data_IF_620209344867
#
_entry.id   IF_620209344867
#
_cell.length_a   1.000
_cell.length_b   1.000
_cell.length_c   1.000
_cell.angle_alpha   90.00
_cell.angle_beta   90.00
_cell.angle_gamma   90.00
#
_symmetry.space_group_name_H-M   'P 1'
#
loop_
_entity.id
_entity.type
_entity.pdbx_description
1 polymer ?
#
# COMPACT_ATOMS: atom_id res chain seq x y z
N UNK A 1 8.28 -39.47 -2.55
CA UNK A 1 9.57 -38.22 -3.15
C UNK A 1 8.66 -37.63 -3.65
N UNK A 2 8.86 -36.15 -3.41
CA UNK A 2 8.62 -35.16 -3.60
C UNK A 2 9.22 -34.58 -4.71
N UNK A 3 9.27 -34.28 -5.89
CA UNK A 3 9.89 -34.18 -7.10
C UNK A 3 10.51 -32.62 -6.51
N UNK A 4 11.60 -31.88 -6.73
CA UNK A 4 11.70 -30.65 -6.12
C UNK A 4 11.03 -29.61 -7.37
N UNK A 5 10.23 -28.61 -6.92
CA UNK A 5 9.75 -27.40 -7.94
C UNK A 5 11.01 -26.86 -8.72
N UNK A 6 11.43 -26.78 -9.77
CA UNK A 6 12.23 -25.73 -10.05
C UNK A 6 11.80 -24.47 -10.97
N UNK A 7 10.74 -24.04 -10.18
CA UNK A 7 10.21 -22.46 -10.26
C UNK A 7 11.01 -21.85 -9.74
N UNK A 8 11.16 -20.58 -9.36
CA UNK A 8 11.97 -19.94 -8.75
C UNK A 8 10.73 -19.38 -7.55
N UNK A 9 10.99 -18.83 -6.33
CA UNK A 9 9.72 -18.12 -6.13
C UNK A 9 9.67 -16.58 -6.14
N UNK A 10 8.91 -15.89 -6.15
CA UNK A 10 8.78 -14.83 -6.55
C UNK A 10 9.28 -13.88 -6.03
N UNK A 11 9.78 -12.46 -6.74
CA UNK A 11 10.69 -11.64 -6.21
C UNK A 11 10.04 -10.89 -4.84
N UNK A 12 10.80 -10.20 -4.06
CA UNK A 12 11.01 -9.77 -2.54
C UNK A 12 10.01 -8.46 -3.53
N UNK A 13 8.56 -8.17 -3.06
CA UNK A 13 7.74 -6.73 -2.89
C UNK A 13 8.23 -5.88 -2.28
N UNK A 14 7.89 -4.42 -2.52
CA UNK A 14 7.72 -2.99 -1.66
C UNK A 14 7.51 -3.79 -0.21
N UNK A 15 5.87 -3.72 0.18
CA UNK A 15 5.90 -4.36 1.53
C UNK A 15 6.46 -5.10 2.19
N UNK A 16 7.18 -6.15 1.65
CA UNK A 16 7.86 -7.22 2.72
C UNK A 16 9.32 -6.52 3.15
N UNK A 17 9.75 -5.78 2.11
CA UNK A 17 11.33 -5.20 2.31
C UNK A 17 10.78 -3.82 3.57
N UNK A 18 9.26 -2.99 3.35
CA UNK A 18 9.26 -2.26 4.34
C UNK A 18 9.04 -2.58 5.43
N UNK A 19 8.66 -4.02 5.77
CA UNK A 19 8.62 -4.85 7.09
C UNK A 19 10.27 -5.29 7.24
N UNK A 20 11.03 -5.82 6.42
CA UNK A 20 12.32 -6.11 6.80
C UNK A 20 13.48 -4.60 7.48
N UNK A 21 12.85 -3.63 6.63
CA UNK A 21 13.75 -2.70 7.14
C UNK A 21 13.48 -1.78 8.64
N UNK A 22 11.97 -2.25 8.65
CA UNK A 22 11.26 -1.89 9.90
C UNK A 22 11.87 -2.88 11.25
N UNK A 23 11.98 -3.82 10.91
CA UNK A 23 13.08 -4.88 11.84
C UNK A 23 14.51 -4.89 12.04
N UNK A 24 15.44 -4.35 10.66
CA UNK A 24 16.72 -4.05 10.52
C UNK A 24 16.97 -2.39 11.70
N UNK A 25 15.91 -1.93 11.82
CA UNK A 25 16.00 -0.43 12.46
C UNK A 25 15.96 -0.69 14.17
N UNK A 26 14.66 -1.66 14.52
CA UNK A 26 15.14 -2.82 15.48
C UNK A 26 15.61 -2.99 16.09
N UNK A 27 16.23 -4.05 15.22
CA UNK A 27 17.36 -4.89 15.63
C UNK A 27 18.49 -4.97 14.76
N UNK A 28 19.62 -4.56 15.35
CA UNK A 28 20.99 -4.64 14.40
C UNK A 28 21.09 -5.77 14.00
N UNK A 29 21.18 -6.19 12.81
CA UNK A 29 21.98 -7.98 12.05
C UNK A 29 22.98 -7.82 12.56
N UNK A 30 23.98 -7.01 12.79
CA UNK A 30 25.25 -7.50 13.33
C UNK A 30 25.34 -8.36 14.83
N UNK A 31 24.10 -8.41 15.12
CA UNK A 31 23.73 -8.85 17.20
C UNK A 31 22.82 -9.95 17.07
N UNK A 32 22.16 -10.11 15.63
CA UNK A 32 21.04 -10.80 15.55
C UNK A 32 21.74 -12.50 14.46
N UNK A 33 20.36 -12.99 14.63
CA UNK A 33 21.20 -14.31 13.62
C UNK A 33 19.36 -14.73 12.88
N UNK A 34 19.64 -15.50 11.63
CA UNK A 34 18.84 -15.73 11.56
C UNK A 34 17.26 -16.81 12.46
N UNK A 35 17.95 -17.19 13.45
CA UNK A 35 17.00 -17.93 14.68
C UNK A 35 16.39 -16.67 15.57
N UNK A 36 16.70 -15.73 15.41
CA UNK A 36 16.23 -14.65 16.27
C UNK A 36 15.34 -14.94 16.51
N UNK A 37 13.96 -14.34 17.49
CA UNK A 37 12.56 -14.54 17.32
C UNK A 37 12.02 -13.60 16.90
N UNK A 38 12.42 -12.70 16.87
CA UNK A 38 12.10 -11.42 16.06
C UNK A 38 12.15 -11.71 14.19
N UNK A 39 13.35 -12.58 14.09
CA UNK A 39 13.35 -12.70 12.76
C UNK A 39 12.80 -14.22 12.29
N UNK A 40 11.90 -14.88 13.03
CA UNK A 40 11.25 -15.69 12.98
C UNK A 40 9.60 -15.02 13.11
N UNK A 41 9.19 -14.48 13.70
CA UNK A 41 7.81 -13.79 13.75
C UNK A 41 7.81 -12.88 12.13
N UNK A 42 8.89 -12.01 11.73
CA UNK A 42 8.36 -11.60 10.74
C UNK A 42 8.41 -12.35 9.28
N UNK A 43 9.31 -13.68 9.20
CA UNK A 43 9.29 -15.12 8.36
C UNK A 43 7.25 -15.67 8.57
N UNK A 44 6.91 -15.48 9.73
CA UNK A 44 5.09 -16.07 9.83
C UNK A 44 4.96 -14.71 9.02
N UNK A 45 5.19 -13.92 9.58
CA UNK A 45 3.85 -12.58 9.23
C UNK A 45 4.28 -12.22 7.61
N UNK A 46 5.46 -12.59 6.76
CA UNK A 46 5.61 -12.29 5.84
C UNK A 46 5.04 -13.76 4.82
N UNK A 47 5.04 -14.84 5.24
CA UNK A 47 4.04 -15.88 4.74
C UNK A 47 2.50 -15.84 5.15
N UNK A 48 1.92 -15.29 6.40
CA UNK A 48 0.75 -14.30 6.14
C UNK A 48 0.26 -13.25 4.97
N UNK A 49 1.29 -12.50 4.46
CA UNK A 49 0.57 -11.77 3.69
C UNK A 49 0.07 -12.43 1.79
N UNK A 50 -1.45 -11.61 1.75
CA UNK A 50 -1.84 -12.18 0.62
C UNK A 50 -1.07 -11.58 -1.06
N UNK A 51 0.27 -11.28 -0.46
CA UNK A 51 0.99 -10.71 -1.74
C UNK A 51 0.88 -12.30 -3.14
N UNK A 52 1.53 -12.54 -2.75
CA UNK A 52 1.88 -13.85 -3.96
C UNK A 52 0.84 -15.33 -3.73
N UNK A 53 -0.05 -15.82 -4.81
CA UNK A 53 -0.94 -16.39 -4.99
C UNK A 53 -0.30 -17.71 -5.18
N UNK A 54 0.99 -17.41 -5.97
CA UNK A 54 2.12 -18.89 -6.58
C UNK A 54 2.71 -18.79 -5.21
N UNK A 55 3.56 -20.17 -5.05
CA UNK A 55 4.70 -19.69 -4.10
C UNK A 55 5.47 -21.12 -4.37
N UNK A 56 5.67 -21.73 -5.46
CA UNK A 56 6.12 -22.75 -5.91
C UNK A 56 7.26 -23.58 -5.48
N UNK A 57 8.27 -23.24 -4.45
CA UNK A 57 9.02 -23.70 -2.73
C UNK A 57 8.86 -23.01 -1.75
N UNK A 58 7.92 -23.89 -0.72
CA UNK A 58 7.34 -22.92 0.40
C UNK A 58 8.03 -23.20 1.44
N UNK A 59 9.12 -24.15 1.34
CA UNK A 59 10.44 -24.22 2.60
C UNK A 59 11.37 -23.61 2.57
N UNK A 60 11.40 -22.39 1.53
CA UNK A 60 12.49 -21.14 0.70
C UNK A 60 11.61 -20.06 0.98
N UNK A 61 10.10 -20.02 0.70
CA UNK A 61 9.40 -18.68 0.61
C UNK A 61 9.48 -18.35 1.76
N UNK A 62 10.05 -17.27 1.95
CA UNK A 62 9.96 -15.98 3.10
C UNK A 62 10.79 -16.72 4.03
N UNK A 63 11.53 -17.65 4.40
CA UNK A 63 12.02 -18.37 5.15
C UNK A 63 12.89 -17.15 6.50
N UNK A 64 12.94 -18.11 7.87
CA UNK A 64 13.71 -17.12 8.92
C UNK A 64 15.68 -16.73 8.42
N UNK A 65 15.98 -17.65 7.28
CA UNK A 65 16.74 -17.65 6.80
C UNK A 65 16.94 -16.21 5.58
N UNK A 66 16.28 -16.24 4.69
CA UNK A 66 15.68 -15.37 3.39
C UNK A 66 15.30 -14.12 4.19
N UNK A 67 15.13 -14.15 5.08
CA UNK A 67 14.19 -12.61 6.03
C UNK A 67 15.73 -11.69 6.64
N UNK A 68 17.21 -12.78 7.57
CA UNK A 68 17.79 -12.57 8.05
C UNK A 68 19.19 -12.23 6.88
N UNK A 69 19.09 -12.85 5.82
CA UNK A 69 19.69 -12.45 4.33
C UNK A 69 19.43 -10.67 4.04
N UNK A 70 18.08 -10.45 3.87
CA UNK A 70 17.60 -9.10 3.85
C UNK A 70 17.89 -7.82 4.39
N UNK A 71 17.93 -8.77 5.62
CA UNK A 71 18.35 -7.43 7.04
C UNK A 71 19.83 -6.79 6.35
N UNK A 72 20.64 -8.08 6.44
CA UNK A 72 22.52 -8.05 5.92
C UNK A 72 22.30 -7.09 4.60
N UNK A 73 21.36 -7.00 3.76
CA UNK A 73 21.36 -6.34 2.59
C UNK A 73 21.08 -5.21 2.81
N UNK A 74 20.28 -4.17 3.93
CA UNK A 74 20.47 -2.95 3.86
C UNK A 74 21.98 -2.38 4.90
N UNK A 75 22.09 -3.48 5.21
CA UNK A 75 23.73 -2.93 6.09
C UNK A 75 24.44 -2.19 4.98
N UNK A 76 24.46 -2.33 4.30
CA UNK A 76 25.33 -2.07 2.78
C UNK A 76 25.25 0.27 2.27
N UNK A 77 23.78 0.34 3.02
CA UNK A 77 23.41 1.83 3.04
C UNK A 77 23.64 2.16 4.24
N UNK A 78 23.52 1.34 5.46
CA UNK A 78 23.69 2.04 6.94
C UNK A 78 25.59 2.61 6.98
N UNK A 79 25.47 3.95 7.06
CA UNK A 79 27.04 4.28 7.13
C UNK A 79 27.55 4.29 8.44
N UNK A 80 27.04 3.74 9.34
CA UNK A 80 27.82 3.07 10.64
C UNK A 80 28.13 1.99 10.43
N UNK A 81 28.51 0.78 9.62
CA UNK A 81 28.60 -0.27 9.17
C UNK A 81 29.84 0.11 8.68
N UNK A 82 30.76 -0.64 9.01
CA UNK A 82 32.62 -0.61 8.51
C UNK A 82 32.52 -2.01 7.71
N UNK A 83 31.88 -2.73 7.73
CA UNK A 83 32.17 -4.04 6.81
C UNK A 83 31.82 -3.91 5.24
N UNK A 84 32.23 -4.82 4.45
CA UNK A 84 32.41 -4.94 3.25
C UNK A 84 30.97 -5.29 2.42
N UNK A 85 29.81 -5.76 3.19
CA UNK A 85 28.60 -5.57 2.94
C UNK A 85 28.26 -7.20 1.69
N UNK A 86 27.06 -6.86 1.27
CA UNK A 86 26.91 -8.04 0.06
C UNK A 86 26.56 -7.37 -0.89
N UNK A 87 27.72 -7.33 -2.17
CA UNK A 87 28.20 -6.09 -3.22
C UNK A 87 26.87 -6.30 -3.96
N UNK A 88 25.79 -7.42 -4.31
CA UNK A 88 24.83 -7.15 -5.15
C UNK A 88 23.70 -7.29 -4.19
N UNK A 89 22.58 -5.91 -4.61
CA UNK A 89 21.50 -5.84 -4.09
C UNK A 89 19.87 -5.39 -4.85
N UNK A 90 19.15 -5.86 -4.85
CA UNK A 90 17.77 -5.13 -5.48
C UNK A 90 17.41 -3.65 -5.78
N UNK A 91 17.29 -3.17 -6.86
CA UNK A 91 17.02 -1.94 -6.64
C UNK A 91 16.17 -0.87 -5.43
N UNK A 92 15.29 -2.30 -5.55
CA UNK A 92 13.98 -1.57 -4.39
C UNK A 92 14.57 -1.50 -3.10
N UNK A 93 15.67 -2.00 -3.13
CA UNK A 93 15.61 -2.15 -1.64
C UNK A 93 16.97 -0.43 -1.08
N UNK A 94 17.29 -0.02 -2.45
CA UNK A 94 17.94 1.56 -2.22
C UNK A 94 16.89 2.45 -2.05
N UNK A 95 15.66 2.25 -2.85
CA UNK A 95 14.43 3.09 -3.03
C UNK A 95 13.65 3.28 -1.38
N UNK A 96 13.36 1.78 -0.93
CA UNK A 96 12.88 2.07 0.30
C UNK A 96 13.75 2.15 1.69
N UNK A 97 15.29 1.78 1.18
CA UNK A 97 15.90 3.25 2.14
C UNK A 97 16.14 4.18 2.14
N UNK A 98 16.21 4.94 0.91
CA UNK A 98 15.97 6.03 0.88
C UNK A 98 14.85 6.89 1.56
N UNK A 99 14.08 6.60 0.78
CA UNK A 99 12.70 6.79 1.26
C UNK A 99 12.70 6.91 3.07
N UNK A 100 12.70 5.65 4.00
CA UNK A 100 12.68 6.15 4.96
C UNK A 100 13.61 5.85 5.71
N UNK A 101 14.82 5.72 5.39
CA UNK A 101 15.81 5.89 6.60
C UNK A 101 16.03 7.37 7.61
N UNK A 102 15.59 8.45 7.14
CA UNK A 102 15.55 9.55 7.39
C UNK A 102 14.63 9.33 8.70
N UNK A 103 13.30 9.03 8.31
CA UNK A 103 12.31 8.72 9.56
C UNK A 103 11.34 7.65 9.97
N UNK A 104 12.37 7.05 10.75
CA UNK A 104 12.00 5.63 11.48
C UNK A 104 10.44 5.80 12.42
N UNK A 105 9.78 6.14 12.57
CA UNK A 105 8.95 7.06 13.03
C UNK A 105 7.68 6.28 11.47
N UNK A 106 8.10 7.20 10.40
CA UNK A 106 6.63 7.10 9.72
C UNK A 106 6.90 5.67 8.96
N UNK A 107 8.49 5.16 8.99
CA UNK A 107 8.27 4.00 8.70
C UNK A 107 7.61 2.45 9.65
N UNK A 108 7.74 2.48 10.85
CA UNK A 108 7.06 1.66 11.96
C UNK A 108 5.49 2.20 11.53
N UNK A 109 4.94 2.93 11.44
CA UNK A 109 3.55 3.75 10.85
C UNK A 109 3.40 2.55 9.69
N UNK A 110 3.94 2.76 8.98
CA UNK A 110 3.69 1.83 7.47
C UNK A 110 3.32 0.62 7.40
N UNK A 111 4.52 0.49 8.25
CA UNK A 111 4.85 -1.63 8.57
C UNK A 111 3.86 -2.02 9.57
N UNK A 112 3.58 -1.16 10.50
CA UNK A 112 2.20 -2.02 11.35
C UNK A 112 0.70 -1.59 10.50
N UNK A 113 0.71 -0.77 9.99
CA UNK A 113 -0.35 -0.36 8.38
C UNK A 113 -0.31 -1.89 7.82
N UNK A 114 0.44 -2.51 7.40
CA UNK A 114 0.76 -3.24 6.34
C UNK A 114 0.34 -4.65 7.60
N UNK A 115 0.79 -4.53 8.60
CA UNK A 115 0.77 -6.05 9.30
C UNK A 115 -0.87 -6.02 9.73
N UNK A 116 -1.48 -4.94 10.34
CA UNK A 116 -2.89 -5.10 11.15
C UNK A 116 -3.73 -5.00 9.27
N UNK A 117 -3.52 -4.24 7.78
CA UNK A 117 -4.21 -4.67 6.69
C UNK A 117 -4.08 -6.38 6.24
N UNK A 118 -3.08 -7.00 6.52
CA UNK A 118 -3.43 -8.15 6.56
C UNK A 118 -4.62 -9.12 7.25
N UNK A 119 -5.44 -8.25 8.23
CA UNK A 119 -6.27 -9.12 9.03
C UNK A 119 -7.80 -8.83 8.40
N UNK A 120 -6.99 -7.01 7.76
CA UNK A 120 -9.00 -6.91 6.69
C UNK A 120 -9.42 -7.24 5.40
N UNK A 121 -7.99 -7.96 4.55
CA UNK A 121 -8.13 -8.34 3.59
C UNK A 121 -8.67 -9.66 3.37
N UNK A 122 -9.89 -9.98 3.68
CA UNK A 122 -10.84 -11.06 2.81
C UNK A 122 -9.58 -11.60 1.34
N UNK A 123 -9.68 -12.91 0.90
CA UNK A 123 -8.50 -13.29 -0.13
C UNK A 123 -9.47 -13.47 -1.61
N UNK A 124 -9.97 -11.73 -1.86
CA UNK A 124 -10.48 -11.46 -3.27
C UNK A 124 -9.56 -11.76 -4.22
N UNK A 125 -9.93 -13.13 -4.86
CA UNK A 125 -9.77 -13.18 -6.25
C UNK A 125 -10.30 -12.48 -6.52
N UNK A 126 -10.15 -11.28 -6.68
CA UNK A 126 -10.40 -9.80 -7.71
C UNK A 126 -8.87 -9.80 -9.07
N UNK A 127 -9.12 -10.19 -10.42
CA UNK A 127 -8.36 -10.01 -11.59
C UNK A 127 -7.54 -9.01 -11.28
N UNK A 128 -5.94 -9.15 -11.53
CA UNK A 128 -4.78 -8.03 -10.94
C UNK A 128 -4.93 -7.51 -12.04
N UNK A 129 -5.64 -6.21 -11.76
CA UNK A 129 -5.48 -4.55 -12.85
C UNK A 129 -4.02 -4.48 -12.84
N UNK A 130 -3.91 -4.38 -14.17
CA UNK A 130 -2.50 -3.88 -14.45
C UNK A 130 -1.85 -2.79 -13.69
N UNK A 131 -2.81 -1.89 -13.21
CA UNK A 131 -2.19 -0.76 -12.03
C UNK A 131 -1.74 -1.35 -10.71
N UNK A 132 -1.50 -2.81 -10.59
CA UNK A 132 -1.32 -3.28 -9.61
C UNK A 132 0.17 -3.10 -9.25
N UNK A 133 0.75 -3.22 -10.00
CA UNK A 133 2.46 -2.99 -10.38
C UNK A 133 3.16 -2.16 -10.49
N UNK A 134 2.42 -1.32 -9.84
CA UNK A 134 2.90 0.06 -10.26
C UNK A 134 2.91 0.77 -8.93
N UNK A 135 2.34 0.48 -7.55
CA UNK A 135 2.25 1.09 -6.24
C UNK A 135 3.49 1.24 -5.58
N UNK A 136 3.62 2.43 -5.55
CA UNK A 136 4.85 2.97 -4.44
C UNK A 136 3.95 3.08 -3.16
N UNK A 137 3.54 2.61 -2.76
CA UNK A 137 2.83 2.27 -1.22
C UNK A 137 2.66 1.20 -1.02
N UNK A 138 3.28 0.10 -2.04
CA UNK A 138 3.03 -1.75 -1.78
C UNK A 138 1.61 -2.46 -1.93
N UNK A 139 1.60 -3.50 -2.62
CA UNK A 139 0.11 -4.28 -2.44
C UNK A 139 -0.76 -4.05 -1.56
N UNK A 140 -0.35 -3.91 -0.39
CA UNK A 140 -1.22 -4.62 1.04
C UNK A 140 -1.80 -2.91 1.49
N UNK A 141 -1.02 -2.40 1.09
CA UNK A 141 -1.91 -0.67 1.51
C UNK A 141 -2.58 -0.42 0.20
N UNK A 142 -2.45 -0.52 -1.13
CA UNK A 142 -3.25 -0.35 -1.66
C UNK A 142 -4.61 -1.03 -2.16
N UNK A 143 -4.86 -2.27 -1.45
CA UNK A 143 -5.39 -3.24 -1.47
C UNK A 143 -6.28 -2.59 -0.60
N UNK A 144 -5.87 -2.53 0.72
CA UNK A 144 -6.59 -1.65 1.62
C UNK A 144 -7.20 -0.56 1.72
N UNK A 145 -6.56 0.43 1.12
CA UNK A 145 -7.32 1.92 0.39
C UNK A 145 -8.30 1.59 -0.47
N UNK A 146 -8.09 0.58 -1.42
CA UNK A 146 -9.39 -0.07 -2.43
C UNK A 146 -10.84 -0.65 -1.67
N UNK A 147 -10.56 -1.43 -0.32
CA UNK A 147 -11.33 -1.88 0.26
C UNK A 147 -11.88 -0.72 1.05
N UNK A 148 -11.36 -0.27 1.61
CA UNK A 148 -12.00 0.94 2.11
C UNK A 148 -12.71 2.11 1.78
N UNK A 149 -12.34 2.59 0.41
CA UNK A 149 -12.96 2.97 -0.44
C UNK A 149 -14.35 2.37 -0.88
N UNK A 150 -14.38 0.97 -1.21
CA UNK A 150 -15.51 0.33 -1.59
C UNK A 150 -16.23 -0.37 -0.52
N UNK A 151 -16.51 -0.03 0.90
CA UNK A 151 -16.78 -0.19 2.13
C UNK A 151 -18.17 0.71 2.25
N UNK A 152 -19.11 -0.52 1.40
CA UNK A 152 -20.46 -0.16 1.27
C UNK A 152 -21.31 0.58 2.63
N UNK A 153 -21.10 0.36 3.56
CA UNK A 153 -21.50 1.08 4.38
C UNK A 153 -21.27 2.66 4.36
N UNK A 154 -19.77 3.04 4.16
CA UNK A 154 -19.32 4.41 4.37
C UNK A 154 -19.78 5.23 3.24
N UNK A 155 -19.68 4.47 2.30
CA UNK A 155 -19.94 4.86 0.99
C UNK A 155 -21.66 5.52 0.84
N UNK A 156 -21.99 4.67 1.35
CA UNK A 156 -23.38 4.71 1.31
C UNK A 156 -24.30 5.81 2.30
N UNK A 157 -23.65 5.88 3.78
CA UNK A 157 -23.56 7.15 4.40
C UNK A 157 -23.23 8.70 4.03
N UNK A 158 -21.59 8.47 3.41
CA UNK A 158 -21.46 9.54 2.72
C UNK A 158 -22.03 10.07 1.48
N UNK A 159 -22.93 9.17 0.63
CA UNK A 159 -23.64 9.83 -0.49
C UNK A 159 -25.15 10.18 0.45
N UNK A 160 -25.72 9.83 1.02
CA UNK A 160 -26.93 10.53 1.75
C UNK A 160 -27.10 11.40 2.35
N UNK A 161 -25.55 11.62 2.72
CA UNK A 161 -25.16 13.06 3.88
C UNK A 161 -24.73 13.88 2.68
N UNK A 162 -24.42 13.53 1.54
CA UNK A 162 -24.21 14.80 0.13
C UNK A 162 -25.62 15.06 -0.09
N UNK A 163 -26.51 14.21 -0.41
CA UNK A 163 -27.51 13.75 -0.96
C UNK A 163 -28.26 15.39 -0.30
N UNK A 164 -28.48 14.94 0.98
CA UNK A 164 -28.95 16.00 1.40
C UNK A 164 -28.31 17.45 2.00
N UNK A 165 -27.36 17.96 2.01
CA UNK A 165 -26.64 18.64 1.68
C UNK A 165 -26.51 19.72 0.04
N UNK A 166 -27.01 18.69 -0.86
CA UNK A 166 -27.40 19.45 -1.98
C UNK A 166 -27.15 18.67 -3.39
N UNK A 167 -26.74 17.53 -3.37
CA UNK A 167 -26.91 16.38 -4.03
C UNK A 167 -25.40 15.88 -4.60
N UNK A 168 -25.63 15.08 -5.60
CA UNK A 168 -23.93 14.43 -5.63
C UNK A 168 -22.77 14.68 -7.16
N UNK A 169 -22.23 16.00 -6.56
CA UNK A 169 -21.17 16.07 -7.64
C UNK A 169 -20.06 16.09 -7.46
N UNK A 170 -19.20 15.54 -8.22
CA UNK A 170 -17.81 16.02 -7.79
C UNK A 170 -17.01 16.97 -7.01
N UNK A 171 -16.60 16.98 -6.37
CA UNK A 171 -15.89 17.92 -6.04
C UNK A 171 -15.00 19.12 -6.42
N UNK A 172 -14.08 17.79 -7.53
CA UNK A 172 -13.12 18.67 -8.42
C UNK A 172 -13.79 19.23 -9.44
N UNK A 173 -14.66 18.64 -10.08
CA UNK A 173 -15.02 19.71 -11.74
C UNK A 173 -16.36 19.68 -11.67
N UNK A 174 -17.21 19.29 -10.18
CA UNK A 174 -18.50 20.02 -10.41
C UNK A 174 -19.45 18.95 -11.21
N UNK A 175 -18.97 18.46 -11.67
CA UNK A 175 -20.01 16.79 -12.91
C UNK A 175 -20.62 16.04 -12.07
N UNK A 176 -22.39 16.12 -12.05
CA UNK A 176 -23.56 16.10 -11.64
C UNK A 176 -24.36 14.42 -12.69
N UNK A 177 -23.86 13.18 -12.41
CA UNK A 177 -23.78 12.03 -13.27
C UNK A 177 -25.84 11.97 -13.50
N UNK A 178 -26.70 12.93 -12.42
CA UNK A 178 -27.99 12.58 -12.87
C UNK A 178 -28.23 13.48 -13.69
N UNK A 179 -27.83 14.94 -13.84
CA UNK A 179 -27.58 16.23 -14.81
C UNK A 179 -27.43 15.51 -16.00
N UNK A 180 -26.59 15.15 -16.43
CA UNK A 180 -26.14 14.81 -17.71
C UNK A 180 -26.54 13.68 -18.42
N UNK A 181 -26.84 12.71 -17.58
CA UNK A 181 -27.49 10.91 -17.96
C UNK A 181 -28.96 10.89 -17.70
N UNK A 182 -29.43 11.91 -17.08
CA UNK A 182 -30.63 11.45 -16.45
C UNK A 182 -31.04 10.39 -15.49
N UNK A 183 -31.73 9.39 -15.29
CA UNK A 183 -32.21 8.43 -14.83
C UNK A 183 -31.08 7.60 -14.61
N UNK A 184 -30.13 6.94 -15.45
CA UNK A 184 -28.78 6.23 -15.32
C UNK A 184 -27.71 6.62 -14.88
N UNK A 185 -27.95 7.98 -14.34
CA UNK A 185 -26.94 8.54 -13.79
C UNK A 185 -27.28 8.98 -12.18
N UNK A 186 -28.40 8.34 -11.63
CA UNK A 186 -28.86 8.78 -10.19
C UNK A 186 -28.08 7.98 -9.59
N UNK A 187 -27.44 8.65 -8.35
CA UNK A 187 -27.16 7.89 -7.35
C UNK A 187 -25.36 7.60 -7.34
N UNK A 188 -25.20 7.60 -8.89
CA UNK A 188 -23.32 7.26 -9.40
C UNK A 188 -22.68 8.65 -8.99
N UNK A 189 -21.72 8.13 -7.97
CA UNK A 189 -20.44 9.06 -7.79
C UNK A 189 -19.67 8.15 -7.21
N UNK A 190 -18.18 8.22 -7.35
CA UNK A 190 -17.25 7.96 -6.96
C UNK A 190 -16.78 7.84 -5.35
N UNK A 191 -16.58 7.49 -4.31
CA UNK A 191 -15.67 7.92 -3.29
C UNK A 191 -14.05 8.05 -3.30
N UNK A 192 -13.82 8.88 -2.81
CA UNK A 192 -12.22 8.88 -2.75
C UNK A 192 -11.70 9.12 -1.56
N UNK A 193 -10.42 8.68 -1.33
CA UNK A 193 -10.26 8.77 0.77
C UNK A 193 -9.34 10.08 0.22
N UNK A 194 -8.91 10.80 0.82
CA UNK A 194 -8.14 12.55 0.47
C UNK A 194 -7.40 12.05 1.77
N UNK A 195 -6.60 11.34 2.01
CA UNK A 195 -5.63 10.84 2.91
C UNK A 195 -5.13 9.47 2.74
N UNK A 196 -4.06 9.10 2.21
CA UNK A 196 -3.43 8.00 2.45
C UNK A 196 -3.27 7.38 3.45
N UNK A 197 -3.20 5.66 3.72
CA UNK A 197 -3.55 4.78 4.85
C UNK A 197 -2.37 4.89 5.15
N UNK A 198 -0.73 5.17 4.80
CA UNK A 198 -0.02 5.15 5.72
C UNK A 198 0.26 6.28 6.25
N UNK A 199 -0.71 7.82 6.26
CA UNK A 199 -0.97 8.47 7.48
C UNK A 199 -2.22 8.36 8.69
N UNK A 200 -2.85 7.42 8.39
CA UNK A 200 -3.85 7.04 9.62
C UNK A 200 -3.13 6.49 10.37
N UNK A 201 -3.49 7.34 11.79
CA UNK A 201 -2.87 6.37 13.32
C UNK A 201 -3.98 5.22 13.47
N UNK A 202 -3.17 4.35 13.81
CA UNK A 202 -3.04 3.24 14.45
C UNK A 202 -4.47 2.87 15.07
N UNK A 203 -5.37 1.70 14.39
CA UNK A 203 -6.98 1.88 14.41
C UNK A 203 -8.03 3.25 13.96
N UNK A 204 -7.49 4.02 13.53
CA UNK A 204 -8.44 4.82 12.82
C UNK A 204 -9.22 4.56 11.64
N UNK A 205 -10.86 4.84 12.75
CA UNK A 205 -11.49 4.32 11.86
C UNK A 205 -11.89 5.22 10.35
N UNK A 206 -12.01 5.58 9.70
CA UNK A 206 -12.11 5.83 8.09
C UNK A 206 -13.40 7.08 8.72
N UNK A 207 -13.07 8.09 8.64
CA UNK A 207 -14.22 9.28 9.47
C UNK A 207 -15.04 9.12 7.85
N UNK A 208 -16.13 9.74 7.87
CA UNK A 208 -16.85 10.64 6.56
C UNK A 208 -16.48 11.58 6.12
N UNK A 209 -15.65 12.41 6.61
CA UNK A 209 -14.97 13.69 6.04
C UNK A 209 -13.61 13.50 5.33
N UNK A 210 -13.09 12.39 5.85
CA UNK A 210 -12.08 11.84 5.13
C UNK A 210 -12.27 11.48 3.82
N UNK A 211 -13.79 11.13 3.33
CA UNK A 211 -13.92 10.97 1.69
C UNK A 211 -14.63 11.73 0.80
N UNK A 212 -14.07 12.07 -0.07
CA UNK A 212 -14.52 12.86 -1.16
C UNK A 212 -15.52 12.34 -2.11
N UNK A 213 -16.59 13.39 -2.99
CA UNK A 213 -17.01 12.61 -3.77
C UNK A 213 -16.32 13.16 -5.42
N UNK A 214 -16.38 12.41 -6.28
CA UNK A 214 -15.58 12.23 -6.81
C UNK A 214 -16.46 11.48 -8.53
N UNK A 215 -15.82 12.41 -9.68
CA UNK A 215 -16.26 11.89 -11.01
C UNK A 215 -15.74 10.36 -11.32
N UNK A 216 -15.91 9.40 -12.18
CA UNK A 216 -14.93 8.26 -12.52
C UNK A 216 -13.46 9.10 -13.41
N UNK A 217 -13.77 10.10 -13.91
CA UNK A 217 -12.44 10.69 -14.80
C UNK A 217 -11.87 11.57 -13.64
N UNK A 218 -12.51 11.64 -12.78
CA UNK A 218 -11.46 12.58 -11.26
C UNK A 218 -10.82 11.28 -10.67
N UNK A 219 -11.50 10.84 -10.08
CA UNK A 219 -11.44 9.34 -9.37
C UNK A 219 -9.91 8.76 -10.25
N UNK A 220 -9.49 8.63 -11.63
CA UNK A 220 -8.54 8.28 -12.27
C UNK A 220 -7.60 9.25 -12.14
N UNK A 221 -7.84 10.52 -12.42
CA UNK A 221 -6.97 11.69 -12.14
C UNK A 221 -5.71 11.50 -10.97
N UNK A 222 -6.75 11.50 -10.19
CA UNK A 222 -6.50 11.44 -8.64
C UNK A 222 -5.33 10.42 -8.29
N UNK A 223 -5.20 8.93 -9.05
CA UNK A 223 -4.68 8.22 -8.90
C UNK A 223 -3.50 7.96 -10.08
N UNK A 224 -3.43 8.92 -11.28
CA UNK A 224 -3.07 8.98 -12.40
C UNK A 224 -1.22 8.97 -12.46
N UNK A 225 -1.20 9.73 -11.07
CA UNK A 225 0.44 10.12 -10.83
C UNK A 225 0.82 10.26 -9.47
N UNK A 226 1.98 10.05 -8.94
CA UNK A 226 2.60 9.95 -7.46
C UNK A 226 3.95 11.02 -7.23
N UNK A 227 3.79 11.79 -6.17
CA UNK A 227 2.64 11.48 -5.17
C UNK A 227 1.17 11.72 -5.61
N UNK A 228 0.62 11.20 -5.24
CA UNK A 228 -1.10 11.14 -5.23
C UNK A 228 -1.63 12.35 -5.41
N UNK A 229 -2.21 13.14 -6.78
CA UNK A 229 -2.48 14.33 -5.98
C UNK A 229 -4.08 14.49 -5.60
N UNK A 230 -3.59 15.63 -4.83
CA UNK A 230 -4.83 15.98 -3.80
C UNK A 230 -6.15 16.74 -4.55
N UNK A 231 -7.11 16.82 -3.98
CA UNK A 231 -8.25 17.37 -4.68
C UNK A 231 -7.93 18.84 -4.90
N UNK A 232 -7.45 19.12 -4.09
CA UNK A 232 -6.87 21.12 -4.53
C UNK A 232 -5.64 20.28 -5.61
N UNK A 233 -5.11 20.16 -5.84
CA UNK A 233 -3.93 19.82 -6.84
C UNK A 233 -4.47 19.44 -8.19
N UNK A 234 -4.96 18.51 -8.24
CA UNK A 234 -6.35 18.12 -9.37
C UNK A 234 -7.24 19.07 -9.69
N UNK A 235 -7.36 20.05 -9.04
CA UNK A 235 -8.79 20.92 -9.14
C UNK A 235 -7.63 22.41 -9.66
N UNK A 236 -6.99 22.46 -9.24
CA UNK A 236 -5.54 23.60 -9.57
C UNK A 236 -5.23 23.31 -11.02
N UNK A 237 -5.21 21.91 -11.55
CA UNK A 237 -4.31 21.75 -12.77
C UNK A 237 -5.56 21.45 -13.72
N UNK A 238 -6.93 21.16 -13.64
CA UNK A 238 -8.05 21.19 -14.28
C UNK A 238 -8.31 23.05 -14.78
N UNK A 239 -7.86 23.99 -13.84
CA UNK A 239 -8.31 25.13 -13.81
C UNK A 239 -6.33 25.75 -14.86
N UNK A 240 -6.31 25.35 -14.85
CA UNK A 240 -4.88 26.13 -15.41
C UNK A 240 -5.05 25.48 -17.02
N UNK A 241 -5.22 24.03 -17.37
CA UNK A 241 -5.94 23.40 -18.39
C UNK A 241 -6.36 24.50 -19.20
N UNK A 242 -7.54 25.02 -19.09
CA UNK A 242 -8.87 25.67 -19.35
C UNK A 242 -8.54 26.84 -19.32
N UNK A 243 -7.73 27.78 -18.96
CA UNK A 243 -7.28 29.14 -19.15
C UNK A 243 -6.27 28.76 -19.87
#
# INVERSE_FOLDING_TARGET
>A
MTVPSTRRNPPWQRDELILALDLFFRHNPNHISQNHPEVVKLSEVLNGLPIHIERPDQEKFRNANGVYMKLCNFLRYDSSYKGRGLVRGGRLEKVIWDEFSADKEVLRRVAQAIINGQQDIAPTTSSMDEDEWAFPEGRVLYRLHRQRERRTDLVRKTKQRAQKAGGLRCTVCAFDFAAEYGEIGEGYIECHHTVPISEYEIGQETRLQDLALVCANCHRMLHRRRPWLTINELSQLRQTARA
#
